data_IF_857159972775
#
_entry.id   IF_857159972775
#
_cell.length_a   1.000
_cell.length_b   1.000
_cell.length_c   1.000
_cell.angle_alpha   90.00
_cell.angle_beta   90.00
_cell.angle_gamma   90.00
#
_symmetry.space_group_name_H-M   'P 1'
#
loop_
_entity.id
_entity.type
_entity.pdbx_description
1 polymer ?
#
# COMPACT_ATOMS: atom_id res chain seq x y z
N UNK A 1 -2.67 -31.99 -10.57
CA UNK A 1 -2.57 -30.84 -10.83
C UNK A 1 -0.72 -30.50 -9.69
N UNK A 2 -0.04 -30.13 -10.80
CA UNK A 2 1.35 -29.89 -10.77
C UNK A 2 1.36 -28.58 -9.96
N UNK A 3 2.00 -28.32 -8.49
CA UNK A 3 1.57 -27.25 -8.23
C UNK A 3 3.58 -26.74 -8.60
N UNK A 4 3.19 -25.30 -9.10
CA UNK A 4 4.87 -24.98 -9.34
C UNK A 4 5.13 -24.39 -8.40
N UNK A 5 6.20 -24.53 -8.18
CA UNK A 5 7.17 -23.73 -6.60
C UNK A 5 6.79 -22.21 -6.75
N UNK A 6 6.99 -21.63 -5.81
CA UNK A 6 7.29 -20.48 -5.76
C UNK A 6 8.16 -19.48 -5.91
N UNK A 7 8.42 -18.72 -6.82
CA UNK A 7 9.79 -18.04 -7.28
C UNK A 7 10.32 -17.59 -6.03
N UNK A 8 11.88 -18.08 -5.95
CA UNK A 8 12.66 -18.00 -4.64
C UNK A 8 12.36 -16.58 -4.27
N UNK A 9 12.48 -15.15 -5.42
CA UNK A 9 12.28 -13.43 -5.14
C UNK A 9 10.87 -13.21 -4.62
N UNK A 10 10.02 -14.35 -4.91
CA UNK A 10 8.79 -13.76 -4.18
C UNK A 10 8.91 -14.34 -2.21
N UNK A 11 9.32 -15.15 -2.32
CA UNK A 11 9.84 -15.60 -0.61
C UNK A 11 10.56 -14.87 -0.12
N UNK A 12 11.73 -14.69 -0.78
CA UNK A 12 12.43 -13.59 -0.13
C UNK A 12 12.04 -11.77 -0.17
N UNK A 13 11.40 -11.08 -0.85
CA UNK A 13 10.71 -10.26 -1.20
C UNK A 13 9.91 -9.79 0.13
N UNK A 14 9.44 -10.99 0.21
CA UNK A 14 8.31 -10.61 1.66
C UNK A 14 8.69 -10.95 2.82
N UNK A 15 9.88 -12.17 2.64
CA UNK A 15 10.58 -12.17 4.12
C UNK A 15 10.58 -10.84 4.66
N UNK A 16 11.44 -10.48 3.94
CA UNK A 16 11.79 -9.06 3.69
C UNK A 16 11.41 -8.12 4.36
N UNK A 17 10.45 -7.88 3.93
CA UNK A 17 9.23 -7.03 4.26
C UNK A 17 8.77 -7.32 5.35
N UNK A 18 8.35 -8.45 6.24
CA UNK A 18 8.06 -8.94 7.42
C UNK A 18 9.08 -8.68 8.36
N UNK A 19 10.58 -9.04 7.75
CA UNK A 19 11.57 -8.70 8.83
C UNK A 19 11.81 -6.94 9.10
N UNK A 20 11.70 -6.76 8.35
CA UNK A 20 12.02 -4.76 8.08
C UNK A 20 10.76 -4.40 9.04
N UNK A 21 9.52 -5.07 9.05
CA UNK A 21 8.56 -4.58 9.95
C UNK A 21 9.20 -4.88 11.13
N UNK A 22 9.26 -5.78 11.49
CA UNK A 22 9.42 -6.49 13.08
C UNK A 22 10.48 -6.29 13.77
N UNK A 23 11.74 -5.87 12.77
CA UNK A 23 12.83 -4.96 13.25
C UNK A 23 12.43 -3.47 13.20
N UNK A 24 11.85 -2.66 12.83
CA UNK A 24 11.36 -1.43 12.91
C UNK A 24 10.34 -1.55 14.62
N UNK A 25 10.07 -2.25 14.51
CA UNK A 25 8.72 -2.79 16.13
C UNK A 25 9.86 -2.55 16.70
N UNK A 26 10.50 -3.60 16.93
CA UNK A 26 11.64 -3.56 17.87
C UNK A 26 12.63 -2.54 18.08
N UNK A 27 12.70 -1.78 17.18
CA UNK A 27 13.70 -1.15 17.55
C UNK A 27 13.15 0.46 18.24
N UNK A 28 11.92 0.60 17.75
CA UNK A 28 10.87 1.50 18.40
C UNK A 28 10.79 1.78 19.89
N UNK A 29 10.49 0.02 20.01
CA UNK A 29 10.35 -0.22 21.52
C UNK A 29 11.37 -0.18 22.13
N UNK A 30 12.33 -0.18 22.31
CA UNK A 30 13.95 -0.50 22.95
C UNK A 30 14.17 1.04 22.56
N UNK A 31 13.81 1.65 22.06
CA UNK A 31 14.36 3.36 21.63
C UNK A 31 13.75 4.64 21.72
N UNK A 32 12.45 4.42 21.91
CA UNK A 32 11.56 5.27 21.57
C UNK A 32 10.72 5.51 23.18
N UNK A 33 10.75 6.97 23.93
CA UNK A 33 9.88 7.01 24.54
C UNK A 33 8.84 6.73 24.95
N UNK A 34 7.58 7.10 23.88
CA UNK A 34 6.30 6.86 23.60
C UNK A 34 6.42 5.57 23.48
N UNK A 35 7.04 4.63 23.36
CA UNK A 35 6.92 3.19 22.77
C UNK A 35 6.16 2.72 21.94
N UNK A 36 6.30 1.60 21.50
CA UNK A 36 5.27 1.06 19.94
C UNK A 36 3.80 1.30 20.03
N UNK A 37 3.24 0.99 21.13
CA UNK A 37 1.57 1.49 21.41
C UNK A 37 1.16 2.85 20.87
N UNK A 38 2.11 3.86 21.30
CA UNK A 38 1.81 5.14 20.56
C UNK A 38 1.65 5.19 19.13
N UNK A 39 2.86 4.81 18.84
CA UNK A 39 2.75 4.86 17.42
C UNK A 39 1.70 4.21 16.63
N UNK A 40 1.66 2.85 17.27
CA UNK A 40 0.24 2.05 16.48
C UNK A 40 -1.07 3.36 16.07
N UNK A 41 -1.29 3.93 16.90
CA UNK A 41 -1.99 5.19 16.45
C UNK A 41 -2.18 5.82 15.25
N UNK A 42 -0.72 5.57 14.51
CA UNK A 42 -0.08 6.65 13.06
C UNK A 42 -0.52 5.72 12.00
N UNK A 43 -1.06 6.11 10.95
CA UNK A 43 -1.17 5.15 9.69
C UNK A 43 -0.19 4.36 9.28
N UNK A 44 0.88 5.29 9.33
CA UNK A 44 2.01 4.29 8.99
C UNK A 44 2.33 3.11 9.50
N UNK A 45 1.87 2.95 10.49
CA UNK A 45 2.49 1.75 11.70
C UNK A 45 1.92 0.72 11.08
N UNK A 46 -0.14 1.39 11.32
CA UNK A 46 -0.99 0.46 10.99
C UNK A 46 -0.69 -0.49 10.12
N UNK A 47 -0.33 -0.21 8.75
CA UNK A 47 -0.64 0.08 7.28
C UNK A 47 0.66 -0.97 7.70
N UNK A 48 1.91 -0.64 8.38
CA UNK A 48 3.08 -1.61 7.73
C UNK A 48 2.73 -2.81 8.84
N UNK A 49 2.26 -2.70 9.64
CA UNK A 49 1.66 -4.18 10.42
C UNK A 49 0.76 -4.85 9.59
N UNK A 50 -0.41 -4.23 9.27
CA UNK A 50 -0.96 -4.95 8.17
C UNK A 50 -0.38 -5.45 6.76
N UNK A 51 0.54 -5.05 6.65
CA UNK A 51 1.79 -5.51 5.39
C UNK A 51 1.93 -6.86 5.84
N UNK A 52 3.03 -6.66 7.19
CA UNK A 52 3.50 -7.50 7.67
C UNK A 52 2.49 -9.25 7.72
N UNK A 53 1.54 -8.80 8.14
CA UNK A 53 -0.08 -9.81 8.49
C UNK A 53 0.15 -10.15 6.84
N UNK A 54 -0.15 -9.66 5.77
CA UNK A 54 -0.74 -9.67 4.52
C UNK A 54 0.28 -10.86 3.95
N UNK A 55 1.87 -10.34 4.29
CA UNK A 55 2.82 -10.74 3.19
C UNK A 55 3.16 -12.19 4.12
N UNK A 56 3.44 -12.51 5.70
CA UNK A 56 3.38 -13.20 6.56
C UNK A 56 2.63 -14.45 6.01
N UNK A 57 1.03 -14.02 6.01
CA UNK A 57 0.26 -14.67 5.23
C UNK A 57 0.08 -15.67 4.32
N UNK A 58 0.83 -15.14 3.08
CA UNK A 58 1.26 -15.09 2.13
C UNK A 58 2.10 -16.03 2.07
N UNK A 59 3.28 -15.88 3.18
CA UNK A 59 4.35 -16.80 3.27
C UNK A 59 3.98 -18.74 3.68
N UNK A 60 2.42 -18.34 4.92
CA UNK A 60 2.39 -20.09 5.26
C UNK A 60 1.43 -20.55 4.49
N UNK A 61 0.54 -19.76 3.64
CA UNK A 61 -0.61 -20.02 2.80
C UNK A 61 -0.40 -19.46 1.24
N UNK A 62 -0.54 -20.25 0.85
CA UNK A 62 -0.78 -19.88 -0.95
C UNK A 62 -2.32 -19.51 -1.08
N UNK A 63 -3.28 -19.53 0.02
CA UNK A 63 -5.33 -18.79 -0.66
C UNK A 63 -4.91 -17.47 -0.27
N UNK A 64 -3.75 -17.04 0.37
CA UNK A 64 -3.58 -15.27 0.22
C UNK A 64 -2.94 -14.87 -1.35
N UNK A 65 -2.01 -15.53 -1.87
CA UNK A 65 -1.52 -15.10 -2.96
C UNK A 65 -2.43 -14.93 -3.90
N UNK A 66 -3.57 -15.79 -3.79
CA UNK A 66 -4.97 -15.35 -4.26
C UNK A 66 -6.21 -14.23 -4.16
N UNK A 67 -4.92 -13.58 -3.86
CA UNK A 67 -5.90 -11.90 -3.38
C UNK A 67 -5.45 -10.52 -3.87
N UNK A 68 -5.40 -10.97 -5.00
CA UNK A 68 -4.76 -9.39 -5.85
C UNK A 68 -4.85 -8.34 -4.91
N UNK A 69 -6.46 -8.09 -5.54
CA UNK A 69 -7.01 -6.59 -4.66
C UNK A 69 -6.47 -6.44 -3.18
N UNK A 70 -6.33 -7.20 -2.41
CA UNK A 70 -5.55 -7.01 -0.81
C UNK A 70 -3.99 -6.59 -0.61
N UNK A 71 -3.53 -7.47 -1.21
CA UNK A 71 -1.92 -6.75 -2.02
C UNK A 71 -1.78 -5.67 -2.35
N UNK A 72 -2.33 -5.57 -3.60
CA UNK A 72 -2.87 -4.09 -4.28
C UNK A 72 -2.92 -3.03 -2.72
N UNK A 73 -4.07 -3.05 -2.13
CA UNK A 73 -4.48 -2.16 -1.08
C UNK A 73 -3.14 -1.65 -0.35
N UNK A 74 -2.48 -3.36 0.03
CA UNK A 74 -0.73 -2.62 0.94
C UNK A 74 -0.37 -1.87 0.31
N UNK A 75 0.35 -1.74 -0.87
CA UNK A 75 0.94 -1.52 -1.57
C UNK A 75 0.66 -0.12 -1.48
N UNK A 76 -0.71 -0.18 -2.26
CA UNK A 76 -0.76 1.60 -2.06
C UNK A 76 -0.79 2.56 -0.41
N UNK A 77 -1.15 1.74 0.99
CA UNK A 77 -1.38 2.27 1.87
C UNK A 77 0.16 2.42 2.17
N UNK A 78 1.12 1.39 1.80
CA UNK A 78 2.42 1.48 2.08
C UNK A 78 2.88 3.02 1.16
N UNK A 79 2.94 2.65 0.22
CA UNK A 79 3.61 4.26 -0.63
C UNK A 79 2.77 5.60 -0.17
N UNK A 80 1.45 5.57 -0.45
CA UNK A 80 1.07 6.58 0.35
C UNK A 80 1.47 7.27 2.02
N UNK A 81 1.51 6.37 2.98
CA UNK A 81 2.73 6.41 3.99
C UNK A 81 3.77 7.20 3.86
N UNK A 82 4.46 6.48 2.83
CA UNK A 82 6.16 7.07 2.45
C UNK A 82 5.97 8.12 1.87
N UNK A 83 4.93 8.51 1.07
CA UNK A 83 4.56 9.73 0.31
C UNK A 83 4.33 11.23 1.15
N UNK A 84 3.28 10.33 2.01
CA UNK A 84 3.26 11.86 3.10
C UNK A 84 4.52 11.98 3.88
N UNK A 85 4.59 11.03 4.73
CA UNK A 85 6.35 11.20 5.54
C UNK A 85 7.45 12.08 4.72
N UNK A 86 7.31 11.71 3.38
CA UNK A 86 8.61 12.40 2.42
C UNK A 86 8.04 14.06 2.05
N UNK A 87 6.61 13.98 2.36
CA UNK A 87 6.40 15.62 1.62
C UNK A 87 5.72 16.56 2.82
N UNK A 88 5.16 15.75 4.09
CA UNK A 88 4.71 16.69 5.49
C UNK A 88 5.45 16.67 6.64
N UNK A 89 5.79 15.39 6.64
CA UNK A 89 6.82 14.99 7.97
C UNK A 89 8.03 14.74 7.91
N UNK A 90 8.95 14.85 7.12
CA UNK A 90 10.38 14.41 7.20
C UNK A 90 11.20 15.89 8.14
N UNK A 91 10.76 16.95 8.08
CA UNK A 91 11.51 18.13 8.64
C UNK A 91 10.62 17.86 9.84
N UNK A 92 9.47 17.54 10.51
CA UNK A 92 9.20 17.59 11.61
C UNK A 92 8.87 16.42 12.09
N UNK A 93 9.20 15.10 11.52
CA UNK A 93 9.06 13.50 12.37
C UNK A 93 10.65 13.66 13.32
N UNK A 94 10.45 12.87 13.70
CA UNK A 94 12.06 12.18 14.70
C UNK A 94 13.43 11.88 13.76
N UNK A 95 13.22 12.67 12.40
CA UNK A 95 14.25 12.51 11.16
C UNK A 95 14.24 10.58 10.82
N UNK A 96 15.71 10.92 10.24
CA UNK A 96 15.56 9.88 9.56
C UNK A 96 16.35 8.17 10.34
N UNK A 97 15.16 8.23 11.78
CA UNK A 97 15.76 7.25 12.13
C UNK A 97 15.65 5.67 11.59
N UNK A 98 16.25 4.44 11.62
CA UNK A 98 16.55 3.53 11.39
C UNK A 98 14.72 3.12 10.96
N UNK A 99 13.82 3.04 12.01
CA UNK A 99 12.38 2.47 11.62
C UNK A 99 11.81 3.45 10.86
N UNK A 100 12.00 4.88 10.72
CA UNK A 100 11.57 5.74 10.06
C UNK A 100 11.96 5.33 8.20
N UNK A 101 12.97 5.28 8.21
CA UNK A 101 13.62 4.80 7.18
C UNK A 101 13.48 3.11 6.62
N UNK A 102 12.58 2.28 7.48
CA UNK A 102 12.26 1.00 7.21
C UNK A 102 10.42 1.27 6.94
N UNK A 103 9.85 1.96 7.59
CA UNK A 103 8.83 1.94 7.28
C UNK A 103 8.39 2.76 6.45
N UNK A 104 8.79 3.89 5.91
CA UNK A 104 8.46 4.82 5.21
C UNK A 104 8.80 4.77 3.62
N UNK A 105 10.26 4.07 3.77
CA UNK A 105 11.24 3.69 2.09
C UNK A 105 11.41 2.16 1.87
N UNK A 106 12.12 1.03 2.65
CA UNK A 106 12.14 0.08 2.00
C UNK A 106 10.93 -0.69 2.22
N UNK A 107 10.43 -0.86 3.56
CA UNK A 107 8.82 -1.50 3.17
C UNK A 107 8.08 -0.97 2.10
N UNK A 108 7.75 0.23 1.68
CA UNK A 108 6.85 0.88 0.50
C UNK A 108 7.80 0.02 -0.70
N UNK A 109 9.40 0.02 -1.03
CA UNK A 109 10.22 -0.20 -2.30
C UNK A 109 10.01 -1.66 -2.20
N UNK A 110 10.15 -2.70 -1.09
CA UNK A 110 9.81 -4.06 -1.16
C UNK A 110 8.62 -4.51 -1.59
N UNK A 111 7.33 -4.03 -1.62
CA UNK A 111 6.07 -4.19 -1.35
C UNK A 111 5.55 -4.00 -2.73
N UNK A 112 6.49 -2.57 -3.85
CA UNK A 112 5.95 -2.05 -5.18
C UNK A 112 7.12 -3.45 -5.88
N UNK A 113 8.20 -3.66 -5.73
CA UNK A 113 8.84 -4.98 -6.02
C UNK A 113 8.19 -6.44 -6.37
N UNK A 114 7.85 -6.65 -4.94
CA UNK A 114 6.55 -8.04 -5.21
C UNK A 114 5.64 -7.64 -6.14
N UNK A 115 5.17 -6.51 -6.37
CA UNK A 115 4.35 -6.59 -6.77
C UNK A 115 4.38 -6.29 -8.06
N UNK A 116 5.32 -6.27 -8.38
CA UNK A 116 5.96 -5.71 -9.77
C UNK A 116 6.49 -7.36 -10.81
N UNK A 117 6.49 -8.02 -9.56
CA UNK A 117 7.39 -9.20 -9.88
C UNK A 117 7.33 -10.20 -10.04
N UNK A 118 6.11 -10.93 -8.34
CA UNK A 118 5.49 -11.87 -8.69
C UNK A 118 3.89 -12.40 -8.73
N UNK A 119 3.01 -11.34 -9.35
CA UNK A 119 1.90 -11.53 -9.97
C UNK A 119 1.27 -12.12 -10.87
N UNK A 120 2.53 -12.06 -12.22
CA UNK A 120 2.42 -12.19 -13.78
C UNK A 120 1.12 -13.22 -13.74
N UNK A 121 1.12 -14.40 -13.44
CA UNK A 121 0.32 -15.83 -13.82
C UNK A 121 -0.78 -15.22 -13.29
N UNK A 122 -1.50 -14.21 -12.27
CA UNK A 122 -2.85 -14.35 -11.92
C UNK A 122 -3.62 -13.08 -12.41
N UNK A 123 -5.15 -12.95 -12.32
CA UNK A 123 -5.84 -11.77 -12.85
C UNK A 123 -5.63 -10.45 -11.28
N UNK A 124 -5.12 -9.89 -11.86
CA UNK A 124 -5.22 -8.45 -11.11
C UNK A 124 -6.25 -8.11 -10.73
N UNK A 125 -5.73 -7.01 -9.69
CA UNK A 125 -7.52 -6.25 -9.35
C UNK A 125 -8.26 -5.43 -10.34
N UNK A 126 -9.23 -4.99 -10.09
CA UNK A 126 -10.14 -4.93 -11.20
C UNK A 126 -9.82 -3.00 -10.92
N UNK A 127 -10.35 -2.39 -12.05
CA UNK A 127 -10.38 -1.12 -12.07
C UNK A 127 -11.30 -0.38 -11.15
N UNK A 128 -12.08 -0.76 -10.53
CA UNK A 128 -13.19 -0.40 -9.26
C UNK A 128 -12.15 -0.97 -7.64
N UNK A 129 -11.58 -1.28 -7.92
CA UNK A 129 -10.55 -1.89 -6.48
C UNK A 129 -10.68 -0.39 -5.88
N UNK A 130 -9.82 0.63 -6.33
CA UNK A 130 -8.91 1.70 -6.23
C UNK A 130 -9.90 2.58 -4.57
N UNK A 131 -11.41 2.96 -5.74
CA UNK A 131 -12.51 3.38 -4.49
C UNK A 131 -12.74 2.79 -3.23
N UNK A 132 -12.79 1.51 -3.48
CA UNK A 132 -13.09 0.69 -2.17
C UNK A 132 -11.57 0.73 -1.13
N UNK A 133 -10.90 1.00 -1.65
CA UNK A 133 -9.67 0.94 -0.80
C UNK A 133 -9.12 2.21 -0.01
N UNK A 134 -10.28 3.06 -0.06
CA UNK A 134 -10.16 4.36 0.56
C UNK A 134 -11.14 4.24 1.57
N UNK A 135 -11.65 2.54 1.94
CA UNK A 135 -12.52 1.98 3.33
C UNK A 135 -11.77 2.44 4.41
N UNK A 136 -10.11 1.91 4.00
CA UNK A 136 -9.43 1.91 5.07
C UNK A 136 -8.45 3.19 5.59
N UNK A 137 -8.21 4.13 4.82
CA UNK A 137 -8.23 5.40 5.22
C UNK A 137 -9.11 6.29 5.60
N UNK A 138 -10.35 5.88 5.27
CA UNK A 138 -11.84 6.45 5.85
C UNK A 138 -12.01 6.31 7.19
N UNK A 139 -11.73 5.08 7.48
CA UNK A 139 -11.70 3.97 8.43
C UNK A 139 -10.45 4.69 9.91
N UNK A 140 -9.32 4.98 9.31
CA UNK A 140 -8.64 5.80 10.16
C UNK A 140 -8.79 6.68 10.01
N UNK A 141 -9.25 8.00 9.75
CA UNK A 141 -9.64 9.50 9.92
C UNK A 141 -10.99 9.28 10.99
N UNK A 142 -11.76 8.32 10.97
CA UNK A 142 -13.09 7.86 11.81
C UNK A 142 -11.95 8.16 13.09
N UNK A 143 -11.32 7.18 13.40
CA UNK A 143 -10.35 6.50 14.73
C UNK A 143 -9.49 8.03 15.02
N UNK A 144 -8.96 8.45 13.89
CA UNK A 144 -8.02 9.40 14.40
C UNK A 144 -8.73 10.93 15.07
N UNK A 145 -9.91 11.06 14.65
CA UNK A 145 -11.00 12.38 14.94
C UNK A 145 -12.30 12.11 16.18
N UNK A 146 -12.49 10.34 16.30
CA UNK A 146 -13.13 10.35 16.95
C UNK A 146 -12.58 9.34 18.46
N UNK A 147 -11.29 8.51 18.52
CA UNK A 147 -11.01 7.95 19.95
C UNK A 147 -9.92 8.64 20.27
N UNK A 148 -9.10 9.97 19.41
CA UNK A 148 -7.72 10.19 19.93
C UNK A 148 -8.21 11.76 20.61
N UNK A 149 -7.45 12.55 21.30
CA UNK A 149 -7.07 13.42 22.03
C UNK A 149 -6.25 14.55 20.75
N UNK A 150 -7.09 14.69 19.47
CA UNK A 150 -6.43 15.21 18.92
C UNK A 150 -5.68 13.89 17.89
N UNK A 151 -5.58 14.50 16.39
CA UNK A 151 -5.24 13.93 15.42
C UNK A 151 -3.75 13.88 15.35
N UNK A 152 -2.87 12.80 15.11
CA UNK A 152 -1.62 12.60 15.43
C UNK A 152 -0.68 12.58 14.00
N UNK A 153 -1.48 13.47 13.08
CA UNK A 153 -1.07 14.01 11.86
C UNK A 153 -1.99 15.64 11.94
N UNK A 154 -1.26 17.02 12.15
CA UNK A 154 -1.61 18.59 12.30
C UNK A 154 -2.35 18.64 10.80
N UNK A 155 -2.30 18.43 9.34
CA UNK A 155 -2.82 18.34 8.77
C UNK A 155 -4.13 17.58 8.49
N UNK A 156 -4.86 16.69 9.52
CA UNK A 156 -6.11 15.94 9.91
C UNK A 156 -6.53 16.24 11.41
N UNK A 157 -5.87 17.57 12.10
CA UNK A 157 -6.82 18.06 12.99
C UNK A 157 -7.50 18.94 13.30
N UNK A 158 -9.19 18.69 12.89
CA UNK A 158 -9.74 19.47 13.41
C UNK A 158 -9.65 20.22 13.93
N UNK A 159 -9.30 20.08 15.08
CA UNK A 159 -8.62 21.52 16.20
C UNK A 159 -7.49 22.50 15.88
N UNK A 160 -6.93 22.03 14.83
CA UNK A 160 -6.25 23.08 14.63
C UNK A 160 -6.34 23.57 13.52
N UNK A 161 -7.41 22.74 12.23
CA UNK A 161 -7.75 22.97 11.12
C UNK A 161 -8.72 23.78 10.77
N UNK A 162 -9.80 23.73 11.70
CA UNK A 162 -11.50 23.84 11.41
C UNK A 162 -11.98 22.84 10.76
N UNK A 163 -13.18 22.73 10.67
CA UNK A 163 -13.96 21.17 9.99
C UNK A 163 -13.49 21.85 8.02
N UNK A 164 -13.45 23.06 7.81
CA UNK A 164 -13.15 23.83 6.37
C UNK A 164 -11.76 23.12 5.91
N UNK A 165 -10.68 23.39 6.71
CA UNK A 165 -9.36 22.91 6.55
C UNK A 165 -9.27 21.35 6.52
N UNK A 166 -9.92 20.97 7.74
CA UNK A 166 -9.95 18.93 7.87
C UNK A 166 -10.42 18.65 6.42
N UNK A 167 -11.93 19.25 6.01
CA UNK A 167 -12.10 18.39 4.74
C UNK A 167 -11.36 18.87 3.18
N UNK A 168 -10.86 19.90 2.90
CA UNK A 168 -10.07 20.16 2.07
C UNK A 168 -8.85 19.06 2.23
N UNK A 169 -8.42 18.85 2.95
CA UNK A 169 -7.27 18.43 3.53
C UNK A 169 -7.68 16.74 3.19
N UNK A 170 -8.72 16.18 3.52
CA UNK A 170 -9.30 14.96 3.27
C UNK A 170 -9.43 14.29 2.28
N UNK A 171 -10.10 15.32 1.19
CA UNK A 171 -10.61 15.44 -0.38
C UNK A 171 -9.39 15.37 -1.23
N UNK A 172 -8.09 16.06 -0.78
CA UNK A 172 -6.60 16.23 -1.57
C UNK A 172 -5.99 14.50 -1.45
N UNK A 173 -6.06 13.80 0.14
CA UNK A 173 -5.51 12.86 0.42
C UNK A 173 -6.11 11.40 0.02
N UNK A 174 -7.73 11.56 0.22
CA UNK A 174 -8.13 10.82 -0.82
C UNK A 174 -8.16 10.97 -2.40
N UNK A 175 -8.32 12.03 -3.07
CA UNK A 175 -7.70 12.26 -4.40
C UNK A 175 -6.35 11.41 -4.63
N UNK A 176 -5.43 12.00 -3.45
CA UNK A 176 -4.35 11.17 -4.09
C UNK A 176 -3.42 9.51 -3.71
N UNK A 177 -4.24 9.01 -2.90
CA UNK A 177 -4.21 7.52 -2.71
C UNK A 177 -5.60 6.68 -3.65
N UNK A 178 -6.48 7.63 -4.44
CA UNK A 178 -6.94 7.33 -5.88
C UNK A 178 -6.29 7.33 -6.63
N UNK A 179 -5.73 8.33 -7.37
CA UNK A 179 -4.48 8.16 -8.14
C UNK A 179 -3.72 7.00 -7.87
N UNK A 180 -2.97 6.90 -6.80
CA UNK A 180 -1.49 6.11 -6.47
C UNK A 180 -2.46 4.55 -6.64
N UNK A 181 -4.09 4.27 -6.14
CA UNK A 181 -4.54 3.17 -6.59
C UNK A 181 -4.57 2.57 -8.20
N UNK A 182 -5.38 3.79 -8.96
CA UNK A 182 -5.31 3.54 -9.83
C UNK A 182 -3.63 2.70 -10.84
N UNK A 183 -2.92 3.94 -10.71
CA UNK A 183 -1.30 3.57 -10.46
C UNK A 183 -0.83 1.64 -10.19
N UNK A 184 -1.21 1.92 -9.31
CA UNK A 184 -1.05 0.24 -8.93
C UNK A 184 -1.49 -0.75 -9.40
N UNK A 185 -2.77 -0.06 -9.96
CA UNK A 185 -4.02 -1.76 -10.34
C UNK A 185 -3.22 -1.34 -11.91
N UNK A 186 -3.18 -0.22 -12.69
CA UNK A 186 -2.28 -0.47 -14.11
C UNK A 186 -1.08 -0.50 -14.22
N UNK A 187 -0.07 -0.91 -13.68
CA UNK A 187 1.04 -1.44 -13.40
C UNK A 187 1.33 -3.01 -12.88
N UNK A 188 0.18 -3.02 -11.99
CA UNK A 188 -0.11 -4.39 -11.94
C UNK A 188 -0.62 -5.63 -12.68
N UNK A 189 -0.32 -7.03 -12.40
CA UNK A 189 -0.28 -8.02 -13.09
C UNK A 189 -1.54 -7.95 -13.67
N UNK A 190 -1.98 -8.25 -15.32
CA UNK A 190 -2.55 -8.19 -16.10
C UNK A 190 -3.22 -9.69 -15.83
N UNK A 191 -4.34 -10.15 -16.17
CA UNK A 191 -4.55 -11.78 -16.04
C UNK A 191 -5.00 -11.59 -17.79
N UNK A 192 -4.65 -13.21 -18.19
CA UNK A 192 -4.11 -13.46 -19.26
C UNK A 192 -5.17 -13.28 -20.30
N UNK A 193 -6.80 -12.78 -20.04
CA UNK A 193 -7.35 -12.68 -20.94
C UNK A 193 -7.64 -10.83 -21.39
N UNK A 194 -6.85 -10.05 -20.23
CA UNK A 194 -6.75 -8.95 -20.74
C UNK A 194 -5.98 -8.54 -22.14
N UNK A 195 -4.73 -9.53 -21.80
CA UNK A 195 -3.84 -9.60 -22.88
C UNK A 195 -4.36 -9.91 -24.01
N UNK A 196 -5.33 -10.76 -23.92
CA UNK A 196 -5.84 -11.81 -25.39
C UNK A 196 -7.02 -10.64 -25.99
N UNK A 197 -7.97 -10.34 -25.09
CA UNK A 197 -8.74 -9.13 -25.47
C UNK A 197 -7.45 -8.17 -26.21
N UNK A 198 -6.47 -7.47 -25.95
CA UNK A 198 -5.80 -6.41 -26.27
C UNK A 198 -5.46 -7.01 -27.76
N UNK A 199 -4.60 -8.21 -27.73
CA UNK A 199 -4.33 -8.99 -29.13
C UNK A 199 -5.31 -9.24 -29.82
N UNK A 200 -6.26 -9.23 -29.18
CA UNK A 200 -7.38 -9.50 -31.08
C UNK A 200 -7.92 -8.28 -30.72
N UNK A 201 -8.13 -7.25 -29.91
CA UNK A 201 -8.13 -6.02 -30.42
C UNK A 201 -7.62 -5.18 -31.43
N UNK A 202 -5.93 -5.40 -31.49
CA UNK A 202 -4.86 -4.72 -32.18
C UNK A 202 -5.04 -5.67 -33.69
N UNK A 203 -5.69 -6.88 -33.30
CA UNK A 203 -5.63 -7.59 -34.96
C UNK A 203 -6.70 -7.18 -35.39
N UNK A 204 -7.65 -7.33 -34.82
CA UNK A 204 -8.96 -6.63 -35.54
C UNK A 204 -8.72 -5.17 -36.54
N UNK A 205 -8.15 -4.29 -35.64
CA UNK A 205 -7.91 -3.08 -35.85
C UNK A 205 -6.62 -2.77 -37.56
N UNK A 206 -6.10 -4.03 -37.56
CA UNK A 206 -5.09 -4.40 -38.62
C UNK A 206 -6.00 -4.93 -40.01
N UNK A 207 -6.93 -5.34 -39.85
CA UNK A 207 -7.57 -6.29 -40.89
C UNK A 207 -8.26 -5.34 -41.79
N UNK A 208 -8.82 -4.21 -41.54
CA UNK A 208 -9.51 -3.12 -42.15
C UNK A 208 -9.08 -2.45 -42.62
N UNK A 209 -7.79 -1.90 -42.69
CA UNK A 209 -7.09 -0.92 -43.11
C UNK A 209 -6.51 -2.07 -44.65
N UNK A 210 -6.67 -2.97 -44.55
CA UNK A 210 -6.08 -3.71 -46.20
C UNK A 210 -7.14 -3.79 -47.46
N UNK A 211 -8.22 -3.12 -46.82
CA UNK A 211 -8.95 -3.42 -48.30
C UNK A 211 -9.95 -2.25 -48.67
N UNK A 212 -9.11 -0.96 -48.39
CA UNK A 212 -8.89 -0.19 -49.38
C UNK A 212 -7.56 0.18 -50.53
#
# INVERSE_FOLDING_TARGET
MTVRPRPPVAVLLRAAIVLCVVAALVAVELNSRSGVAWRLTTFTYQANVLAAVVYGATLLTRRFDARPALRGAVVVYLLGAGLVWLVFLIDRSTGFTPANVLLHLVVPALALADWLLTGRDRPGPRWWHPPLWLLYPAAYLAFAQLLLDGAPYYFLDVRMLGYTGLVRNVVALAGGFLVLGWLVVALGPRGQDDRKRSISAAKGSGSSSSSR
#
